data_IF_642633283999
#
_entry.id   IF_642633283999
#
_cell.length_a   1.000
_cell.length_b   1.000
_cell.length_c   1.000
_cell.angle_alpha   90.00
_cell.angle_beta   90.00
_cell.angle_gamma   90.00
#
_symmetry.space_group_name_H-M   'P 1'
#
loop_
_entity.id
_entity.type
_entity.pdbx_description
1 polymer ?
#
# COMPACT_ATOMS: atom_id res chain seq x y z
N UNK A 1 -10.09 12.92 20.58
CA UNK A 1 -10.98 12.43 19.57
C UNK A 1 -10.42 10.76 19.41
N UNK A 2 -10.95 9.57 20.34
CA UNK A 2 -11.21 8.58 20.45
C UNK A 2 -9.75 8.05 21.02
N UNK A 3 -10.22 7.00 21.87
CA UNK A 3 -9.44 5.74 21.81
C UNK A 3 -9.87 4.44 21.16
N UNK A 4 -9.25 5.03 19.49
CA UNK A 4 -8.95 3.59 18.63
C UNK A 4 -7.98 2.91 19.15
N UNK A 5 -8.19 1.82 19.64
CA UNK A 5 -7.02 1.14 19.85
C UNK A 5 -6.58 0.49 18.35
N UNK A 6 -5.08 1.30 18.61
CA UNK A 6 -4.23 0.81 16.94
C UNK A 6 -3.83 -0.78 17.23
N UNK A 7 -4.42 -1.39 15.91
CA UNK A 7 -3.79 -2.73 16.23
C UNK A 7 -2.33 -3.35 15.95
N UNK A 8 -1.99 -3.42 16.99
CA UNK A 8 -0.57 -4.42 17.22
C UNK A 8 -0.51 -6.03 15.95
N UNK A 9 -0.31 -5.14 14.56
CA UNK A 9 -0.33 -6.25 13.78
C UNK A 9 0.52 -7.78 14.52
N UNK A 10 0.96 -7.91 15.43
CA UNK A 10 1.88 -9.00 15.76
C UNK A 10 0.60 -9.76 16.89
N UNK A 11 -0.45 -9.32 16.73
CA UNK A 11 -1.18 -9.68 17.69
C UNK A 11 -2.77 -9.83 16.94
N UNK A 12 -3.13 -9.47 15.57
CA UNK A 12 -3.88 -9.85 15.28
C UNK A 12 -4.68 -11.19 15.28
N UNK A 13 -5.35 -11.70 14.80
CA UNK A 13 -5.78 -12.67 15.08
C UNK A 13 -6.32 -12.84 13.53
N UNK A 14 -5.53 -13.76 12.75
CA UNK A 14 -5.58 -13.73 11.18
C UNK A 14 -7.14 -14.56 10.44
N UNK A 15 -7.47 -15.65 11.42
CA UNK A 15 -8.82 -16.19 11.38
C UNK A 15 -9.74 -15.60 11.33
N UNK A 16 -10.18 -14.28 12.43
CA UNK A 16 -11.00 -13.10 12.56
C UNK A 16 -11.16 -12.71 11.28
N UNK A 17 -9.86 -12.10 10.92
CA UNK A 17 -9.59 -11.23 10.24
C UNK A 17 -10.40 -12.01 8.47
N UNK A 18 -9.81 -13.18 8.43
CA UNK A 18 -10.21 -13.44 7.08
C UNK A 18 -11.54 -13.85 6.70
N UNK A 19 -12.61 -14.07 7.62
CA UNK A 19 -13.90 -14.53 8.02
C UNK A 19 -14.84 -13.45 7.57
N UNK A 20 -14.35 -11.69 8.36
CA UNK A 20 -14.90 -10.56 8.04
C UNK A 20 -14.14 -10.51 6.27
N UNK A 21 -13.07 -10.53 5.97
CA UNK A 21 -13.26 -10.75 4.25
C UNK A 21 -13.87 -11.58 3.34
N UNK A 22 -14.37 -12.37 4.19
CA UNK A 22 -15.33 -13.62 3.18
C UNK A 22 -16.62 -12.74 3.31
N UNK A 23 -16.64 -12.47 4.78
CA UNK A 23 -18.53 -11.57 4.82
C UNK A 23 -18.48 -10.11 3.80
N UNK A 24 -17.12 -9.20 3.87
CA UNK A 24 -16.93 -8.12 3.05
C UNK A 24 -17.12 -8.43 1.78
N UNK A 25 -16.90 -9.33 1.10
CA UNK A 25 -16.31 -9.63 -0.80
C UNK A 25 -17.71 -10.32 -0.52
N UNK A 26 -18.26 -10.93 -0.28
CA UNK A 26 -19.90 -11.48 -0.36
C UNK A 26 -21.03 -10.15 -0.31
N UNK A 27 -20.62 -9.53 0.34
CA UNK A 27 -21.83 -8.51 0.28
C UNK A 27 -21.00 -7.29 -0.93
N UNK A 28 -20.03 -7.16 -1.34
CA UNK A 28 -19.59 -6.30 -1.86
C UNK A 28 -19.84 -6.61 -3.43
N UNK A 29 -19.45 -7.67 -3.18
CA UNK A 29 -18.59 -8.78 -4.77
C UNK A 29 -20.15 -9.42 -4.92
N UNK A 30 -21.55 -9.55 -5.00
CA UNK A 30 -22.09 -10.83 -4.96
C UNK A 30 -21.88 -11.69 -6.14
N UNK A 31 -21.46 -11.87 -7.46
CA UNK A 31 -21.56 -12.14 -7.99
C UNK A 31 -20.31 -13.24 -8.27
N UNK A 32 -20.29 -14.22 -7.69
CA UNK A 32 -18.78 -15.36 -7.63
C UNK A 32 -18.11 -15.62 -8.90
N UNK A 33 -18.91 -15.46 -10.37
CA UNK A 33 -18.34 -14.51 -11.36
C UNK A 33 -17.68 -13.39 -11.87
N UNK A 34 -17.57 -12.74 -10.84
CA UNK A 34 -17.43 -11.55 -11.33
C UNK A 34 -15.83 -11.25 -12.05
N UNK A 35 -15.90 -10.72 -12.86
CA UNK A 35 -14.40 -10.84 -13.62
C UNK A 35 -14.13 -9.31 -14.15
N UNK A 36 -14.30 -8.18 -13.04
CA UNK A 36 -14.05 -6.88 -13.37
C UNK A 36 -12.73 -6.51 -12.23
N UNK A 37 -12.26 -5.47 -12.24
CA UNK A 37 -11.56 -4.45 -11.44
C UNK A 37 -11.79 -4.93 -9.52
N UNK A 38 -11.18 -5.14 -8.44
CA UNK A 38 -10.81 -5.79 -7.69
C UNK A 38 -10.27 -5.16 -7.00
N UNK A 39 -10.11 -3.93 -6.10
CA UNK A 39 -9.38 -3.11 -5.09
C UNK A 39 -9.16 -3.42 -4.04
N UNK A 40 -8.10 -3.71 -3.13
CA UNK A 40 -8.22 -3.74 -1.69
C UNK A 40 -7.41 -2.48 -1.35
N UNK A 41 -8.47 -1.35 -1.07
CA UNK A 41 -8.32 -0.24 0.05
C UNK A 41 -7.62 -0.33 1.25
N UNK A 42 -6.17 -0.60 1.25
CA UNK A 42 -5.89 -0.87 2.63
C UNK A 42 -4.85 0.05 2.90
N UNK A 43 -4.59 1.31 3.43
CA UNK A 43 -3.90 2.49 3.72
C UNK A 43 -3.63 2.47 5.12
N UNK A 44 -3.88 1.96 6.37
CA UNK A 44 -3.76 2.24 7.58
C UNK A 44 -2.27 2.08 7.79
N UNK A 45 -1.55 1.24 7.31
CA UNK A 45 -0.20 0.93 7.72
C UNK A 45 0.64 0.44 6.34
N UNK A 46 1.85 0.84 6.17
CA UNK A 46 2.51 0.61 5.06
C UNK A 46 3.24 -1.33 5.07
N UNK A 47 3.51 -1.72 3.93
CA UNK A 47 4.02 -2.92 4.48
C UNK A 47 5.59 -3.42 5.21
N UNK A 48 6.18 -2.46 5.22
CA UNK A 48 7.41 -2.96 5.48
C UNK A 48 7.50 -1.96 6.63
N UNK A 49 7.72 -1.86 7.84
CA UNK A 49 8.34 -1.37 9.33
C UNK A 49 8.82 0.07 8.72
N UNK A 50 9.67 0.33 7.68
CA UNK A 50 10.55 1.09 8.17
C UNK A 50 9.87 2.09 6.70
N UNK A 51 9.04 1.72 6.10
CA UNK A 51 8.67 3.22 5.77
C UNK A 51 7.37 3.27 6.65
N UNK A 52 6.64 3.16 7.69
CA UNK A 52 5.65 3.67 8.33
C UNK A 52 6.23 4.65 9.23
N UNK A 53 6.88 5.86 8.18
CA UNK A 53 6.71 7.12 8.69
C UNK A 53 5.73 8.23 8.52
N UNK A 54 6.34 9.79 9.18
CA UNK A 54 4.97 10.57 9.27
C UNK A 54 4.12 10.11 10.71
N UNK A 55 2.68 10.23 9.97
CA UNK A 55 1.30 10.09 11.09
C UNK A 55 1.47 8.18 11.01
N UNK A 56 2.27 7.54 10.31
CA UNK A 56 2.25 6.01 10.76
C UNK A 56 3.40 5.81 11.66
N UNK A 57 4.13 6.86 11.94
CA UNK A 57 5.40 5.95 12.97
C UNK A 57 4.33 5.66 14.70
N UNK A 58 3.54 5.97 14.72
CA UNK A 58 2.90 5.13 15.86
C UNK A 58 2.90 3.30 15.98
N UNK A 59 2.57 2.94 14.06
CA UNK A 59 3.07 1.40 14.44
C UNK A 59 4.33 1.10 14.68
N UNK A 60 5.29 1.63 14.27
CA UNK A 60 6.44 1.42 14.75
C UNK A 60 6.68 1.56 16.47
N UNK A 61 6.15 2.59 17.31
CA UNK A 61 6.28 2.64 18.66
C UNK A 61 5.70 1.85 19.36
N UNK A 62 4.40 1.54 18.42
CA UNK A 62 3.36 0.07 19.17
C UNK A 62 3.86 -1.03 19.45
N UNK A 63 4.59 -1.28 17.92
CA UNK A 63 5.42 -2.73 17.76
C UNK A 63 6.59 -2.81 18.83
N UNK A 64 7.61 -1.37 19.13
CA UNK A 64 8.25 -1.73 20.00
C UNK A 64 7.66 -1.52 21.20
N UNK A 65 6.56 -1.05 21.72
CA UNK A 65 6.42 -0.96 23.14
C UNK A 65 5.75 -2.77 23.30
N UNK A 66 5.21 -3.43 22.46
CA UNK A 66 4.43 -4.56 22.73
C UNK A 66 5.79 -5.50 22.69
N UNK A 67 7.13 -5.49 22.08
CA UNK A 67 8.10 -6.51 22.66
C UNK A 67 8.61 -5.91 23.94
N UNK A 68 8.91 -4.74 24.49
CA UNK A 68 8.85 -4.18 25.69
C UNK A 68 8.20 -5.62 26.92
N UNK A 69 6.85 -4.58 26.53
CA UNK A 69 5.96 -5.42 27.27
C UNK A 69 6.39 -7.02 27.68
N UNK A 70 6.61 -8.13 26.33
CA UNK A 70 6.87 -9.14 26.60
C UNK A 70 8.31 -9.30 27.06
N UNK A 71 9.53 -8.81 27.27
CA UNK A 71 10.16 -8.73 27.84
C UNK A 71 10.87 -7.10 28.45
N UNK A 72 10.92 -7.19 29.82
CA UNK A 72 11.08 -5.86 30.04
C UNK A 72 12.29 -5.29 30.25
N UNK A 73 13.67 -6.25 30.42
CA UNK A 73 14.64 -5.74 30.44
C UNK A 73 15.55 -5.94 28.88
N UNK A 74 15.14 -6.13 27.98
CA UNK A 74 15.20 -5.33 26.92
C UNK A 74 16.03 -4.27 26.61
N UNK A 75 17.03 -3.93 26.03
CA UNK A 75 17.41 -3.25 25.50
C UNK A 75 16.97 -2.50 24.44
N UNK A 76 16.85 -0.58 23.72
CA UNK A 76 15.77 -0.10 23.04
C UNK A 76 16.43 -0.46 21.64
N UNK A 77 17.74 -0.66 20.74
CA UNK A 77 18.08 -0.90 19.75
C UNK A 77 17.59 -2.26 19.94
N UNK A 78 17.93 -3.87 20.33
CA UNK A 78 17.25 -5.00 20.47
C UNK A 78 15.90 -5.10 20.32
N UNK A 79 15.28 -3.86 21.10
CA UNK A 79 13.56 -4.43 20.84
C UNK A 79 13.04 -3.51 19.75
N UNK A 80 13.69 -2.43 19.12
CA UNK A 80 13.44 -2.31 17.35
C UNK A 80 13.73 -3.32 16.75
N UNK A 81 14.87 -3.72 16.77
CA UNK A 81 15.09 -4.90 15.90
C UNK A 81 13.62 -5.69 15.62
N UNK A 82 13.41 -6.56 16.97
CA UNK A 82 12.99 -7.73 17.06
C UNK A 82 11.56 -7.35 16.99
N UNK A 83 10.78 -5.54 16.77
CA UNK A 83 9.67 -5.28 16.67
C UNK A 83 9.65 -5.26 14.90
N UNK A 84 10.63 -4.63 14.22
CA UNK A 84 10.82 -4.42 12.92
C UNK A 84 10.57 -6.21 12.48
N UNK A 85 11.41 -6.84 12.62
CA UNK A 85 10.80 -8.51 11.82
C UNK A 85 9.85 -8.68 12.24
N UNK A 86 8.71 -8.69 13.57
CA UNK A 86 8.00 -9.44 13.96
C UNK A 86 6.55 -8.45 12.89
N UNK A 87 6.95 -7.26 13.04
CA UNK A 87 6.15 -6.07 12.21
C UNK A 87 5.93 -7.24 10.62
N UNK A 88 7.26 -6.65 9.84
CA UNK A 88 7.54 -7.38 8.87
C UNK A 88 6.88 -8.59 8.12
N UNK A 89 6.73 -9.74 9.49
CA UNK A 89 6.32 -10.60 8.98
C UNK A 89 4.94 -10.68 9.44
N UNK A 90 4.29 -10.29 10.23
CA UNK A 90 2.78 -10.41 10.59
C UNK A 90 1.95 -9.73 9.57
N UNK A 91 2.62 -7.91 8.79
CA UNK A 91 2.40 -7.82 8.06
C UNK A 91 2.10 -8.07 6.81
N UNK A 92 3.44 -8.73 6.37
CA UNK A 92 3.56 -9.40 4.80
C UNK A 92 2.35 -10.81 4.87
N UNK A 93 2.26 -11.26 5.98
CA UNK A 93 1.18 -12.78 6.33
C UNK A 93 -0.43 -12.54 6.06
N UNK A 94 -0.49 -11.20 6.49
CA UNK A 94 -1.89 -10.25 7.29
C UNK A 94 -2.57 -9.90 5.29
N UNK A 95 -1.38 -9.28 4.48
CA UNK A 95 -1.97 -8.86 3.10
C UNK A 95 -2.01 -9.92 2.13
N UNK A 96 -0.69 -10.79 2.28
CA UNK A 96 -1.01 -12.16 1.13
C UNK A 96 -2.25 -12.93 1.41
N UNK A 97 -2.08 -13.19 2.73
CA UNK A 97 -3.39 -14.27 3.25
C UNK A 97 -5.12 -13.77 3.05
N UNK A 98 -4.92 -12.16 3.14
CA UNK A 98 -6.05 -11.76 2.48
C UNK A 98 -6.38 -11.58 1.22
N UNK A 99 -5.47 -11.19 -0.05
CA UNK A 99 -5.47 -11.15 -1.33
C UNK A 99 -5.46 -12.80 -1.90
N UNK A 100 -5.14 -14.05 -1.35
CA UNK A 100 -5.26 -15.25 -1.33
C UNK A 100 -6.87 -15.58 -0.99
N UNK A 101 -7.44 -15.22 0.14
CA UNK A 101 -8.85 -15.25 -0.05
C UNK A 101 -9.31 -14.83 -0.77
N UNK A 102 -9.05 -13.33 -0.98
CA UNK A 102 -10.33 -12.45 -2.07
C UNK A 102 -10.25 -13.04 -3.53
N UNK A 103 -9.23 -13.77 -4.25
CA UNK A 103 -8.74 -14.57 -5.15
C UNK A 103 -9.27 -15.90 -4.85
N UNK A 104 -9.38 -16.95 -4.12
CA UNK A 104 -10.38 -18.12 -3.83
C UNK A 104 -11.51 -17.81 -4.22
N UNK A 105 -12.09 -17.04 -3.26
CA UNK A 105 -13.78 -16.44 -3.62
C UNK A 105 -14.12 -15.83 -5.35
N UNK A 106 -13.01 -15.01 -5.20
CA UNK A 106 -13.36 -14.25 -6.72
C UNK A 106 -12.41 -14.21 -7.83
N UNK A 107 -12.53 -15.78 -8.28
CA UNK A 107 -10.91 -16.57 -8.87
C UNK A 107 -10.83 -15.99 -10.05
N UNK A 108 -12.02 -14.91 -10.94
CA UNK A 108 -12.26 -14.01 -12.30
C UNK A 108 -11.72 -12.98 -12.03
N UNK A 109 -11.64 -12.26 -11.03
CA UNK A 109 -11.53 -10.67 -10.85
C UNK A 109 -10.09 -10.14 -10.99
N UNK A 110 -9.79 -9.34 -11.57
CA UNK A 110 -8.37 -8.52 -11.34
C UNK A 110 -8.12 -8.05 -9.85
N UNK A 111 -7.75 -8.61 -9.02
CA UNK A 111 -7.13 -8.14 -7.67
C UNK A 111 -6.04 -7.78 -7.75
N UNK A 112 -5.90 -6.77 -6.31
CA UNK A 112 -4.36 -6.17 -6.44
C UNK A 112 -5.03 -4.78 -4.95
N UNK A 113 -3.72 -4.40 -4.59
CA UNK A 113 -3.96 -3.49 -3.34
C UNK A 113 -3.90 -1.81 -4.07
N UNK A 114 -4.39 -1.02 -3.77
CA UNK A 114 -4.47 0.02 -4.38
C UNK A 114 -3.33 0.59 -3.90
N UNK A 115 -2.57 1.89 -4.68
CA UNK A 115 -1.30 2.58 -4.76
C UNK A 115 -0.12 1.67 -4.65
N UNK A 116 -0.13 0.27 -5.10
CA UNK A 116 0.98 -0.35 -5.14
C UNK A 116 1.07 -0.87 -6.91
N UNK A 117 2.62 -0.80 -7.67
CA UNK A 117 3.52 -0.44 -6.56
C UNK A 117 3.87 0.84 -6.07
N UNK A 118 4.37 1.06 -5.23
CA UNK A 118 4.81 2.77 -4.44
C UNK A 118 5.88 3.32 -5.33
N UNK A 119 6.18 4.27 -5.02
CA UNK A 119 6.62 5.24 -5.80
C UNK A 119 6.97 6.50 -4.79
N UNK A 120 8.04 7.28 -4.98
CA UNK A 120 8.42 8.45 -3.85
C UNK A 120 7.32 9.48 -5.16
N UNK A 121 6.98 10.24 -4.01
CA UNK A 121 5.92 11.55 -4.53
C UNK A 121 7.13 12.55 -4.70
N UNK A 122 7.84 12.96 -4.66
CA UNK A 122 8.76 13.66 -5.27
C UNK A 122 9.74 13.27 -6.13
N UNK A 123 8.90 12.20 -6.59
CA UNK A 123 9.56 11.77 -8.37
C UNK A 123 9.58 12.74 -9.21
N UNK A 124 10.67 12.99 -10.36
CA UNK A 124 10.91 13.88 -11.24
C UNK A 124 11.03 15.17 -10.93
N UNK A 125 11.21 15.52 -9.73
CA UNK A 125 11.44 17.34 -9.20
C UNK A 125 12.61 17.47 -9.38
N UNK A 126 13.75 16.63 -9.59
CA UNK A 126 15.47 16.58 -9.62
C UNK A 126 15.05 16.72 -11.17
N UNK A 127 13.94 16.49 -12.14
CA UNK A 127 14.47 16.53 -13.98
C UNK A 127 14.78 14.49 -13.70
N UNK A 128 15.04 13.65 -12.99
CA UNK A 128 14.90 12.32 -13.30
C UNK A 128 13.24 11.93 -13.33
N UNK A 129 13.51 10.37 -14.28
CA UNK A 129 12.76 10.00 -14.59
C UNK A 129 12.77 8.48 -13.98
N UNK A 130 12.58 8.05 -12.17
CA UNK A 130 12.89 7.50 -11.36
C UNK A 130 11.90 7.31 -10.01
N UNK A 131 11.63 6.25 -9.85
CA UNK A 131 11.00 6.00 -7.88
C UNK A 131 12.54 6.23 -7.04
N UNK A 132 13.47 6.34 -7.54
CA UNK A 132 14.80 6.07 -6.70
C UNK A 132 14.93 4.62 -5.86
N UNK A 133 16.12 4.26 -5.40
CA UNK A 133 16.76 3.42 -4.72
C UNK A 133 15.65 2.86 -3.61
N UNK A 134 15.68 3.75 -3.03
CA UNK A 134 14.74 3.53 -2.16
C UNK A 134 13.15 3.04 -1.99
N UNK A 135 12.97 3.46 -2.93
CA UNK A 135 11.22 2.85 -3.24
C UNK A 135 11.42 1.61 -4.54
N UNK A 136 12.50 1.44 -5.18
CA UNK A 136 12.56 0.29 -5.78
C UNK A 136 13.24 -0.99 -5.58
N UNK A 137 13.99 -0.97 -3.71
CA UNK A 137 14.03 -1.63 -2.90
C UNK A 137 13.08 -1.96 -1.69
N UNK A 138 12.06 -1.04 -1.74
CA UNK A 138 11.23 -1.38 -1.31
C UNK A 138 9.63 -2.36 -2.11
N UNK A 139 10.09 -2.15 -2.98
CA UNK A 139 9.05 -2.69 -3.66
C UNK A 139 9.21 -3.91 -4.38
N UNK A 140 11.02 -3.98 -4.62
CA UNK A 140 11.56 -5.43 -4.48
C UNK A 140 11.63 -6.41 -3.41
N UNK A 141 11.28 -5.88 -2.01
CA UNK A 141 10.99 -6.71 -0.82
C UNK A 141 9.14 -6.97 -0.97
N UNK A 142 8.69 -6.70 -1.67
CA UNK A 142 7.20 -6.98 -2.18
C UNK A 142 6.65 -7.71 -2.82
N UNK A 143 7.70 -8.12 -3.88
CA UNK A 143 7.67 -9.44 -4.79
C UNK A 143 7.12 -10.70 -3.91
N UNK A 144 6.76 -11.17 -2.91
CA UNK A 144 6.00 -12.06 -2.85
C UNK A 144 4.42 -11.57 -2.53
N UNK A 145 3.96 -10.69 -2.32
CA UNK A 145 2.34 -9.89 -2.21
C UNK A 145 2.24 -9.14 -3.71
N UNK A 146 3.33 -9.25 -4.71
CA UNK A 146 2.63 -8.85 -6.06
C UNK A 146 2.41 -10.45 -6.67
N UNK A 147 3.45 -11.51 -6.27
CA UNK A 147 2.89 -12.41 -7.05
C UNK A 147 1.27 -13.02 -6.81
N UNK A 148 1.38 -12.15 -5.41
CA UNK A 148 0.03 -13.00 -5.12
C UNK A 148 -1.56 -12.00 -6.14
N UNK A 149 -1.38 -10.94 -6.24
CA UNK A 149 -1.60 -10.06 -7.71
C UNK A 149 -2.23 -10.82 -8.91
N UNK A 150 -3.09 -10.39 -9.11
CA UNK A 150 -3.72 -10.57 -10.77
C UNK A 150 -3.93 -9.41 -11.52
N UNK A 151 -3.57 -8.14 -10.74
CA UNK A 151 -3.68 -6.83 -11.21
C UNK A 151 -2.57 -5.44 -10.56
N UNK A 152 -1.94 -4.83 -10.68
CA UNK A 152 -1.33 -3.64 -10.48
C UNK A 152 -1.83 -2.14 -10.50
N UNK A 153 -2.09 -1.87 -9.25
CA UNK A 153 -3.03 -0.54 -8.87
C UNK A 153 -2.51 0.87 -8.72
N UNK A 154 -1.05 1.26 -9.46
CA UNK A 154 -0.29 2.60 -8.93
C UNK A 154 -0.79 3.36 -9.16
N UNK A 155 -0.99 4.33 -7.58
CA UNK A 155 -1.32 5.62 -7.86
C UNK A 155 -0.82 7.09 -8.76
N UNK A 156 -1.30 7.82 -9.29
CA UNK A 156 -0.53 8.73 -10.35
C UNK A 156 -1.44 10.03 -10.09
N UNK A 157 -1.76 10.10 -8.87
CA UNK A 157 -2.15 11.82 -8.23
C UNK A 157 -1.33 12.39 -8.38
N UNK A 158 -1.83 13.76 -9.36
CA UNK A 158 -0.44 14.59 -9.73
C UNK A 158 -0.54 15.76 -8.15
N UNK A 159 0.76 15.13 -8.18
CA UNK A 159 1.40 16.15 -6.84
C UNK A 159 0.89 17.32 -7.43
N UNK A 160 0.78 18.98 -6.44
CA UNK A 160 1.19 20.33 -6.57
C UNK A 160 2.94 20.34 -6.85
N UNK A 161 2.60 20.93 -8.08
CA UNK A 161 4.12 21.34 -9.17
C UNK A 161 4.63 22.34 -9.43
N UNK A 162 5.93 22.59 -9.02
CA UNK A 162 6.14 24.05 -9.38
C UNK A 162 6.14 24.58 -11.45
N UNK A 163 6.01 22.86 -11.91
CA UNK A 163 6.16 22.91 -13.26
C UNK A 163 5.43 22.26 -13.81
N UNK A 164 4.72 21.76 -14.70
CA UNK A 164 4.06 20.67 -15.96
C UNK A 164 4.87 19.55 -16.15
N UNK A 165 6.48 19.68 -16.27
CA UNK A 165 7.52 18.76 -16.77
C UNK A 165 7.60 18.03 -15.72
N UNK A 166 7.84 18.80 -14.18
CA UNK A 166 8.05 17.38 -13.17
C UNK A 166 6.59 17.18 -12.72
N UNK A 167 5.21 17.16 -13.18
CA UNK A 167 4.56 16.03 -12.93
C UNK A 167 4.10 14.96 -14.32
N UNK A 168 4.75 15.64 -15.48
CA UNK A 168 4.82 14.43 -16.33
C UNK A 168 5.86 13.13 -16.08
N UNK A 169 7.21 14.13 -15.62
CA UNK A 169 8.34 13.16 -15.19
C UNK A 169 7.76 11.74 -14.07
N UNK A 170 6.98 12.78 -12.88
CA UNK A 170 6.44 11.84 -11.76
C UNK A 170 5.45 10.51 -12.25
N UNK A 171 4.74 10.86 -13.31
CA UNK A 171 3.78 9.69 -13.74
C UNK A 171 4.22 9.10 -14.67
N UNK A 172 5.36 9.37 -15.37
CA UNK A 172 6.72 7.97 -16.28
C UNK A 172 6.87 7.18 -15.39
N UNK A 173 7.76 8.11 -13.82
CA UNK A 173 8.47 7.20 -12.94
C UNK A 173 7.16 6.31 -12.25
N UNK A 174 6.86 6.41 -12.01
CA UNK A 174 5.21 5.61 -11.47
C UNK A 174 4.96 4.36 -12.27
N UNK A 175 5.13 5.21 -13.82
CA UNK A 175 4.67 4.03 -14.95
C UNK A 175 5.89 2.73 -14.82
N UNK A 176 6.63 3.43 -14.77
CA UNK A 176 8.45 2.69 -15.07
C UNK A 176 8.30 1.67 -14.28
N UNK A 177 8.17 2.24 -12.88
CA UNK A 177 8.05 1.37 -11.89
C UNK A 177 6.84 0.54 -11.30
N UNK A 178 6.08 0.59 -12.09
CA UNK A 178 4.61 -0.34 -12.22
C UNK A 178 4.99 -1.83 -13.01
N UNK A 179 5.94 -0.93 -14.47
CA UNK A 179 6.23 -1.83 -15.39
C UNK A 179 7.53 -2.78 -14.90
N UNK A 180 8.11 -2.58 -14.39
CA UNK A 180 9.21 -3.13 -13.86
C UNK A 180 9.16 -4.07 -12.54
N UNK A 181 7.84 -4.30 -11.27
CA UNK A 181 7.42 -4.86 -10.89
C UNK A 181 6.67 -5.95 -11.33
N UNK A 182 5.95 -5.16 -13.06
CA UNK A 182 5.28 -6.26 -13.01
C UNK A 182 5.77 -7.36 -14.09
N UNK A 183 6.88 -6.87 -14.60
CA UNK A 183 7.95 -7.71 -15.36
C UNK A 183 8.53 -8.80 -14.53
N UNK A 184 8.81 -8.65 -12.97
CA UNK A 184 8.93 -9.39 -12.40
C UNK A 184 8.58 -11.06 -11.52
N UNK A 185 6.79 -10.51 -12.60
CA UNK A 185 5.80 -11.67 -12.15
C UNK A 185 5.83 -12.62 -13.62
N UNK A 186 5.58 -13.96 -13.41
CA UNK A 186 5.89 -14.86 -13.72
C UNK A 186 4.51 -15.09 -14.89
N UNK A 187 3.14 -14.07 -14.84
CA UNK A 187 1.92 -13.79 -15.66
C UNK A 187 2.38 -12.18 -16.01
N UNK A 188 2.01 -11.98 -17.41
CA UNK A 188 1.70 -10.74 -17.38
C UNK A 188 0.74 -10.05 -16.80
N UNK A 189 0.79 -9.72 -15.47
CA UNK A 189 -0.57 -8.89 -14.94
C UNK A 189 -0.99 -7.59 -15.87
N UNK A 190 -1.78 -6.82 -15.70
CA UNK A 190 -2.04 -5.71 -16.17
C UNK A 190 -2.18 -4.70 -15.40
N UNK A 191 -1.70 -3.50 -15.47
CA UNK A 191 -1.65 -2.13 -15.01
C UNK A 191 -2.41 -1.01 -15.18
N UNK A 192 -3.55 -0.69 -13.84
CA UNK A 192 -4.18 -0.01 -13.99
C UNK A 192 -4.14 1.17 -13.30
N UNK A 193 -3.84 2.30 -13.48
CA UNK A 193 -3.59 3.40 -12.67
C UNK A 193 -4.99 3.85 -11.86
N UNK A 194 -4.67 4.07 -10.63
CA UNK A 194 -5.15 5.50 -9.91
C UNK A 194 -5.26 6.99 -10.53
N UNK A 195 -5.58 7.46 -10.98
CA UNK A 195 -5.90 9.19 -11.44
C UNK A 195 -6.77 10.11 -10.65
N UNK A 196 -6.75 11.20 -10.46
CA UNK A 196 -7.71 12.24 -10.11
C UNK A 196 -7.43 13.50 -11.22
N UNK A 197 -8.88 13.74 -11.30
CA UNK A 197 -8.45 15.25 -12.38
C UNK A 197 -8.22 16.74 -11.00
N UNK A 198 -7.59 16.30 -10.46
CA UNK A 198 -7.40 17.09 -8.97
C UNK A 198 -6.00 17.15 -8.52
N UNK A 199 -5.10 18.24 -8.61
CA UNK A 199 -4.19 18.18 -7.76
C UNK A 199 -4.05 17.81 -6.20
N UNK A 200 -2.63 16.47 -6.03
CA UNK A 200 -2.79 16.26 -4.17
C UNK A 200 -1.60 17.45 -3.52
N UNK A 201 -1.69 17.53 -2.90
CA UNK A 201 -3.14 17.25 -1.88
C UNK A 201 -3.80 18.79 -2.62
N UNK A 202 -5.44 18.43 -2.58
CA UNK A 202 -6.27 19.09 -2.39
C UNK A 202 -6.18 20.32 -1.87
N UNK A 203 -6.46 21.67 -2.99
CA UNK A 203 -6.30 23.05 -2.25
C UNK A 203 -8.07 23.87 -2.50
N UNK A 204 -8.81 23.68 -2.13
CA UNK A 204 -9.80 23.90 -1.46
C UNK A 204 -10.40 25.25 -2.07
N UNK A 205 -9.34 26.60 -1.91
CA UNK A 205 -9.48 27.55 -2.11
C UNK A 205 -9.03 28.02 -3.65
N UNK A 206 -8.63 26.95 -4.31
CA UNK A 206 -8.25 27.09 -5.51
C UNK A 206 -9.76 27.19 -6.79
N UNK A 207 -9.60 28.65 -7.44
CA UNK A 207 -10.37 29.12 -8.56
C UNK A 207 -11.10 28.21 -9.54
N UNK A 208 -10.77 27.01 -9.19
CA UNK A 208 -10.79 25.43 -10.22
C UNK A 208 -12.10 24.99 -9.37
N UNK A 209 -11.86 25.24 -8.30
CA UNK A 209 -13.48 24.42 -7.30
C UNK A 209 -14.40 25.17 -6.48
N UNK A 210 -14.16 26.67 -7.01
CA UNK A 210 -14.60 27.43 -5.93
C UNK A 210 -15.47 28.26 -6.75
N UNK A 211 -15.53 28.28 -8.16
CA UNK A 211 -16.58 28.54 -9.51
C UNK A 211 -17.69 28.09 -9.23
N UNK A 212 -18.47 28.59 -8.35
CA UNK A 212 -19.83 28.03 -8.81
C UNK A 212 -20.46 28.73 -9.54
N UNK A 213 -21.11 27.74 -10.57
CA UNK A 213 -22.05 28.04 -11.87
C UNK A 213 -23.06 28.55 -11.43
#
# INVERSE_FOLDING_TARGET
>A
LRNKIIPILQNVILGKHLKKIESDIEKAIPNENFNGLAIIDYEKWRPLYEHNWSSKRIYRKESIAYVKKRNSRIDEKTAESIAKDEFNNASMEFLIQTIRKAKTMRPKAFWGYYGMPFCNYTAGTNGTIACGEVYENFNDRLLSLYIESTALYPSIYLPNRESNVTGCLYVISVLQEAKRCAAKLMSKVPIYTFTAIEYFPLKPDDPYYTRVN
#
